data_IF_888340022029
#
_entry.id   IF_888340022029
#
_cell.length_a   1.000
_cell.length_b   1.000
_cell.length_c   1.000
_cell.angle_alpha   90.00
_cell.angle_beta   90.00
_cell.angle_gamma   90.00
#
_symmetry.space_group_name_H-M   'P 1'
#
loop_
_entity.id
_entity.type
_entity.pdbx_description
1 polymer ?
#
# COMPACT_ATOMS: atom_id res chain seq x y z
N UNK A 1 -17.72 31.91 54.81
CA UNK A 1 -18.92 32.32 53.90
C UNK A 1 -17.84 32.61 52.16
N UNK A 2 -17.25 33.57 52.18
CA UNK A 2 -16.65 34.38 51.40
C UNK A 2 -15.43 33.02 50.66
N UNK A 3 -14.59 31.96 51.70
CA UNK A 3 -13.92 31.29 50.75
C UNK A 3 -14.41 30.35 50.30
N UNK A 4 -15.17 29.78 50.62
CA UNK A 4 -16.15 28.51 50.13
C UNK A 4 -17.20 29.00 49.07
N UNK A 5 -17.03 30.19 48.72
CA UNK A 5 -18.13 31.01 47.24
C UNK A 5 -16.55 30.84 46.21
N UNK A 6 -16.26 31.05 46.66
CA UNK A 6 -14.70 31.24 45.56
C UNK A 6 -14.11 29.91 45.15
N UNK A 7 -13.77 28.99 46.56
CA UNK A 7 -13.46 27.64 45.65
C UNK A 7 -14.65 26.78 44.90
N UNK A 8 -16.06 27.13 45.41
CA UNK A 8 -17.11 27.07 44.70
C UNK A 8 -17.61 27.70 42.83
N UNK A 9 -16.92 28.37 42.54
CA UNK A 9 -16.78 29.35 41.88
C UNK A 9 -15.52 29.04 41.02
N UNK A 10 -14.57 28.54 41.59
CA UNK A 10 -13.62 28.34 41.21
C UNK A 10 -13.39 26.72 40.48
N UNK A 11 -14.39 26.08 41.17
CA UNK A 11 -14.20 24.43 40.52
C UNK A 11 -15.64 24.49 39.58
N UNK A 12 -16.49 25.19 39.48
CA UNK A 12 -17.33 24.97 38.22
C UNK A 12 -17.12 25.79 36.91
N UNK A 13 -15.61 26.63 37.38
CA UNK A 13 -15.15 27.45 36.12
C UNK A 13 -13.82 26.21 35.50
N UNK A 14 -13.59 25.65 36.17
CA UNK A 14 -12.71 24.26 35.92
C UNK A 14 -13.02 23.10 35.35
N UNK A 15 -14.53 22.96 35.85
CA UNK A 15 -15.86 21.61 35.00
C UNK A 15 -15.99 22.55 33.81
N UNK A 16 -16.40 23.85 33.66
CA UNK A 16 -16.86 24.02 32.23
C UNK A 16 -15.70 24.23 31.25
N UNK A 17 -14.52 24.30 31.99
CA UNK A 17 -13.57 24.65 30.94
C UNK A 17 -13.17 23.34 30.84
N UNK A 18 -12.52 22.07 30.93
CA UNK A 18 -12.72 20.65 30.82
C UNK A 18 -13.19 20.34 29.75
N UNK A 19 -15.20 20.47 29.77
CA UNK A 19 -16.01 20.27 28.58
C UNK A 19 -15.60 21.27 27.42
N UNK A 20 -15.27 22.30 27.36
CA UNK A 20 -15.17 22.63 26.20
C UNK A 20 -14.01 22.24 25.42
N UNK A 21 -12.90 22.04 26.45
CA UNK A 21 -11.66 21.36 25.85
C UNK A 21 -12.05 19.99 25.12
N UNK A 22 -12.77 19.40 25.83
CA UNK A 22 -13.09 17.86 24.96
C UNK A 22 -14.26 18.20 23.73
N UNK A 23 -14.89 19.60 23.90
CA UNK A 23 -15.80 19.36 22.65
C UNK A 23 -14.80 20.12 21.64
N UNK A 24 -13.90 20.07 21.76
CA UNK A 24 -12.83 20.45 20.66
C UNK A 24 -12.50 19.56 19.34
N UNK A 25 -13.12 19.40 18.04
CA UNK A 25 -12.50 18.56 17.52
C UNK A 25 -10.97 18.10 17.06
N UNK A 26 -10.83 16.92 17.36
CA UNK A 26 -9.66 16.20 17.28
C UNK A 26 -9.07 16.81 15.79
N UNK A 27 -7.50 17.58 15.78
CA UNK A 27 -6.92 17.48 14.79
C UNK A 27 -7.41 16.73 13.37
N UNK A 28 -8.05 16.84 12.26
CA UNK A 28 -8.37 16.30 11.21
C UNK A 28 -7.06 15.46 10.85
N UNK A 29 -6.92 14.36 10.99
CA UNK A 29 -5.59 13.35 10.27
C UNK A 29 -4.69 13.95 8.64
N UNK A 30 -3.91 14.45 8.82
CA UNK A 30 -3.13 15.09 7.58
C UNK A 30 -2.67 13.71 6.89
N UNK A 31 -3.47 13.76 5.87
CA UNK A 31 -2.96 12.39 4.79
C UNK A 31 -1.80 13.46 4.18
N UNK A 32 -0.48 13.24 4.06
CA UNK A 32 -0.09 13.80 3.12
C UNK A 32 0.66 12.47 2.26
N UNK A 33 -0.05 13.23 1.06
CA UNK A 33 -0.13 12.67 0.01
C UNK A 33 0.88 13.38 -1.26
N UNK A 34 1.43 12.16 -1.76
CA UNK A 34 2.20 12.51 -2.99
C UNK A 34 1.59 12.24 -4.35
N UNK A 35 1.99 12.57 -5.53
CA UNK A 35 1.91 12.27 -6.57
C UNK A 35 3.13 11.56 -7.39
N UNK A 36 3.23 10.44 -7.59
CA UNK A 36 4.05 10.07 -8.91
C UNK A 36 3.61 10.27 -9.83
N UNK A 37 3.62 11.82 -10.32
CA UNK A 37 3.03 11.69 -12.22
C UNK A 37 3.74 11.07 -12.94
N UNK A 38 3.30 9.79 -13.71
CA UNK A 38 3.87 9.34 -14.68
C UNK A 38 5.13 8.96 -15.04
N UNK A 39 5.91 8.37 -14.38
CA UNK A 39 7.27 7.17 -14.49
C UNK A 39 6.43 5.88 -15.46
N UNK A 40 7.98 6.46 -16.36
CA UNK A 40 7.86 4.99 -17.17
C UNK A 40 8.86 5.12 -18.16
N UNK A 41 9.32 4.18 -19.07
CA UNK A 41 10.86 3.91 -19.86
C UNK A 41 9.98 2.96 -21.26
N UNK A 42 10.35 3.36 -22.24
CA UNK A 42 10.50 3.19 -23.77
C UNK A 42 11.86 1.92 -23.48
N UNK A 43 12.12 1.13 -24.23
CA UNK A 43 12.98 0.66 -24.71
C UNK A 43 12.99 -0.44 -25.73
N UNK A 44 13.85 -0.07 -27.23
CA UNK A 44 13.91 -0.85 -27.87
C UNK A 44 15.50 -1.92 -28.46
N UNK A 45 14.60 -2.89 -29.23
CA UNK A 45 15.96 -3.72 -29.34
C UNK A 45 15.69 -3.95 -31.31
N UNK A 46 16.19 -3.28 -32.18
CA UNK A 46 15.62 -3.84 -33.41
C UNK A 46 14.65 -3.45 -33.53
N UNK A 47 13.57 -4.49 -33.77
CA UNK A 47 11.91 -4.49 -34.41
C UNK A 47 11.25 -4.31 -33.15
N UNK A 48 11.80 -4.70 -32.27
CA UNK A 48 11.13 -4.72 -30.52
C UNK A 48 11.07 -3.76 -30.42
N UNK A 49 9.85 -2.98 -29.89
CA UNK A 49 9.62 -2.06 -28.90
C UNK A 49 8.85 -1.99 -27.90
N UNK A 50 9.34 -2.14 -26.43
CA UNK A 50 8.82 -1.98 -25.05
C UNK A 50 8.24 -1.06 -24.12
N UNK A 51 6.84 -0.24 -23.97
CA UNK A 51 6.41 0.82 -23.44
C UNK A 51 6.13 0.17 -22.24
N UNK A 52 6.61 0.85 -20.99
CA UNK A 52 6.75 0.63 -19.65
C UNK A 52 5.96 1.82 -18.79
N UNK A 53 5.12 1.74 -17.91
CA UNK A 53 4.40 2.76 -17.47
C UNK A 53 4.64 2.29 -15.91
N UNK A 54 5.44 2.94 -14.89
CA UNK A 54 5.66 2.92 -12.74
C UNK A 54 4.09 3.11 -12.26
N UNK A 55 4.17 2.48 -11.98
CA UNK A 55 2.17 2.06 -11.06
C UNK A 55 1.95 1.37 -11.91
N UNK A 56 1.42 0.76 -13.00
CA UNK A 56 0.93 0.05 -13.62
C UNK A 56 1.70 -1.34 -13.19
N UNK A 57 0.86 -2.06 -12.73
CA UNK A 57 0.97 -3.61 -12.70
C UNK A 57 0.71 -4.04 -14.12
N UNK A 58 1.76 -4.11 -15.14
CA UNK A 58 1.99 -5.26 -16.27
C UNK A 58 2.13 -6.37 -15.66
N UNK A 59 0.98 -7.25 -15.83
CA UNK A 59 1.51 -9.15 -15.49
C UNK A 59 0.77 -9.69 -16.81
N UNK A 60 1.70 -10.18 -17.65
CA UNK A 60 1.97 -10.55 -19.00
C UNK A 60 3.19 -11.89 -19.82
N UNK A 61 2.54 -12.33 -20.48
CA UNK A 61 3.96 -13.36 -21.16
C UNK A 61 3.82 -13.17 -22.62
N UNK A 62 4.44 -12.66 -23.74
CA UNK A 62 4.51 -12.67 -25.07
C UNK A 62 5.29 -13.68 -25.59
N UNK A 63 4.77 -14.86 -26.33
CA UNK A 63 5.64 -16.15 -27.17
C UNK A 63 5.24 -15.64 -28.28
N UNK A 64 6.76 -15.44 -29.05
CA UNK A 64 7.04 -15.75 -30.65
C UNK A 64 7.93 -17.22 -30.97
N UNK A 65 8.32 -17.29 -31.97
CA UNK A 65 9.41 -18.19 -32.59
C UNK A 65 10.60 -17.86 -32.09
N UNK A 66 10.49 -16.70 -31.79
CA UNK A 66 12.01 -16.31 -31.51
C UNK A 66 12.50 -15.49 -29.99
N UNK A 67 11.38 -15.11 -29.70
CA UNK A 67 11.95 -14.64 -28.49
C UNK A 67 10.45 -14.64 -27.19
N UNK A 68 10.55 -14.87 -25.87
CA UNK A 68 9.81 -14.44 -24.81
C UNK A 68 9.93 -13.28 -23.90
N UNK A 69 9.08 -12.70 -24.17
CA UNK A 69 8.72 -11.49 -22.75
C UNK A 69 8.03 -11.62 -21.84
N UNK A 70 8.19 -11.40 -20.71
CA UNK A 70 7.34 -11.69 -19.49
C UNK A 70 7.50 -10.47 -18.50
N UNK A 71 6.63 -9.72 -17.97
CA UNK A 71 6.33 -9.05 -17.42
C UNK A 71 5.58 -9.22 -15.83
N UNK A 72 5.91 -9.27 -14.56
CA UNK A 72 5.04 -9.51 -13.74
C UNK A 72 6.36 -10.66 -12.43
N UNK A 73 5.36 -11.33 -11.67
CA UNK A 73 6.34 -11.70 -10.71
C UNK A 73 7.33 -12.95 -10.80
N UNK A 74 6.60 -13.66 -11.90
CA UNK A 74 7.66 -15.50 -12.25
C UNK A 74 7.42 -15.17 -13.68
N UNK A 75 8.85 -14.98 -14.36
CA UNK A 75 8.66 -15.19 -15.48
C UNK A 75 9.43 -16.43 -16.02
N UNK A 76 9.96 -17.46 -15.21
CA UNK A 76 10.25 -18.64 -15.29
C UNK A 76 11.09 -18.79 -13.89
N UNK A 77 9.94 -19.43 -13.09
CA UNK A 77 10.18 -20.17 -12.19
C UNK A 77 9.12 -21.70 -12.03
N UNK A 78 10.58 -22.80 -12.76
CA UNK A 78 10.42 -23.79 -12.27
C UNK A 78 10.45 -24.12 -10.91
N UNK A 79 9.57 -24.26 -10.29
CA UNK A 79 9.28 -24.47 -8.51
C UNK A 79 10.15 -25.71 -8.74
N UNK A 80 11.14 -26.96 -8.71
CA UNK A 80 11.76 -27.93 -8.27
C UNK A 80 11.01 -28.26 -7.01
N UNK A 81 9.96 -29.03 -7.15
CA UNK A 81 9.37 -29.92 -5.93
C UNK A 81 10.38 -31.00 -5.29
N UNK A 82 11.22 -30.63 -4.39
CA UNK A 82 11.71 -31.80 -3.74
C UNK A 82 10.05 -32.53 -2.87
N UNK A 83 9.99 -33.71 -3.90
CA UNK A 83 8.70 -34.26 -3.44
C UNK A 83 9.37 -35.38 -2.31
N UNK A 84 9.16 -34.96 -0.63
CA UNK A 84 9.73 -35.50 0.33
C UNK A 84 8.45 -36.55 0.74
N UNK A 85 7.62 -36.80 0.46
CA UNK A 85 6.41 -37.87 0.58
C UNK A 85 6.41 -39.05 -0.61
N UNK A 86 6.65 -40.26 -0.35
CA UNK A 86 6.23 -40.82 -1.53
C UNK A 86 4.65 -41.17 -2.22
N UNK A 87 4.97 -40.13 -3.35
CA UNK A 87 3.69 -40.21 -3.92
C UNK A 87 3.65 -41.20 -5.32
N UNK A 88 2.21 -42.17 -5.22
CA UNK A 88 1.94 -43.10 -6.13
C UNK A 88 1.96 -42.07 -7.45
N UNK A 89 2.19 -42.54 -8.72
CA UNK A 89 2.32 -41.49 -9.48
C UNK A 89 1.39 -42.73 -10.85
N UNK A 90 0.19 -42.47 -10.99
CA UNK A 90 -0.30 -43.62 -12.37
C UNK A 90 0.07 -43.13 -13.55
N UNK A 91 0.77 -43.67 -14.09
CA UNK A 91 1.13 -43.63 -15.38
C UNK A 91 0.04 -43.83 -17.21
N UNK A 92 -0.39 -42.72 -17.69
CA UNK A 92 -1.28 -43.11 -18.55
C UNK A 92 -0.45 -43.85 -20.04
#
# INVERSE_FOLDING_TARGET
MKRRAVLLSLAAFLLLAGVALALAPPPAPQIDWWVISAGGGHAEAGVYTLEATIGQPVVGRVVNSTYELCAGFRCDVTVAHKTYLPLIRKSD
#
